data_IF_706895127670
#
_entry.id   IF_706895127670
#
_cell.length_a   1.000
_cell.length_b   1.000
_cell.length_c   1.000
_cell.angle_alpha   90.00
_cell.angle_beta   90.00
_cell.angle_gamma   90.00
#
_symmetry.space_group_name_H-M   'P 1'
#
loop_
_entity.id
_entity.type
_entity.pdbx_description
1 polymer ?
#
# COMPACT_ATOMS: atom_id res chain seq x y z
N UNK A 1 -3.07 4.22 1.40
CA UNK A 1 -1.93 5.51 0.71
C UNK A 1 -1.88 4.51 -0.68
N UNK A 2 -1.48 3.42 -0.84
CA UNK A 2 -0.74 2.33 -1.77
C UNK A 2 -1.95 1.92 -2.83
N UNK A 3 -2.78 2.72 -3.24
CA UNK A 3 -3.89 2.06 -3.82
C UNK A 3 -3.96 3.09 -5.69
N UNK A 4 -2.23 3.66 -6.30
CA UNK A 4 -2.67 4.49 -7.12
C UNK A 4 -1.79 3.77 -8.54
N UNK A 5 -1.01 2.51 -8.68
CA UNK A 5 -1.26 1.81 -9.49
C UNK A 5 -1.96 0.03 -9.98
N UNK A 6 -2.80 -0.19 -10.09
CA UNK A 6 -3.41 -0.86 -10.30
C UNK A 6 -2.79 -2.23 -11.18
N UNK A 7 -2.42 -2.01 -11.61
CA UNK A 7 -1.39 -2.88 -12.52
C UNK A 7 0.47 -3.56 -11.87
N UNK A 8 0.59 -3.22 -10.98
CA UNK A 8 1.74 -3.31 -10.12
C UNK A 8 1.69 -4.25 -9.11
N UNK A 9 0.71 -4.08 -8.43
CA UNK A 9 0.56 -5.16 -6.80
C UNK A 9 -0.34 -6.00 -7.57
N UNK A 10 -0.86 -5.86 -8.49
CA UNK A 10 -1.90 -7.63 -8.81
C UNK A 10 -0.75 -8.26 -8.44
N UNK A 11 0.31 -8.48 -9.70
CA UNK A 11 1.25 -9.24 -9.92
C UNK A 11 2.38 -9.67 -8.56
N UNK A 12 2.24 -9.15 -7.78
CA UNK A 12 3.20 -9.29 -6.61
C UNK A 12 2.52 -9.18 -5.05
N UNK A 13 1.35 -9.22 -5.27
CA UNK A 13 0.55 -9.26 -3.88
C UNK A 13 -0.27 -10.29 -3.75
N UNK A 14 -0.35 -11.55 -3.06
CA UNK A 14 -1.01 -12.26 -2.95
C UNK A 14 -2.60 -12.29 -2.31
N UNK A 15 -2.75 -11.35 -1.77
CA UNK A 15 -3.98 -10.58 -0.91
C UNK A 15 -4.58 -9.10 -2.16
N UNK A 16 -5.45 -9.63 -2.92
CA UNK A 16 -6.27 -8.37 -3.66
C UNK A 16 -6.65 -6.92 -2.81
N UNK A 17 -5.91 -6.07 -3.78
CA UNK A 17 -6.05 -4.76 -2.54
C UNK A 17 -7.92 -3.99 -2.92
N UNK A 18 -9.05 -4.97 -1.46
CA UNK A 18 -10.04 -4.68 -1.50
C UNK A 18 -10.84 -3.44 -0.67
N UNK A 19 -11.11 -2.70 -0.49
CA UNK A 19 -11.72 -1.76 0.32
C UNK A 19 -13.07 -2.52 1.23
N UNK A 20 -12.36 -3.34 1.82
CA UNK A 20 -13.57 -4.49 2.85
C UNK A 20 -14.28 -3.34 4.12
N UNK A 21 -15.15 -3.39 3.96
CA UNK A 21 -16.23 -2.51 5.74
C UNK A 21 -16.37 -3.61 6.22
N UNK A 22 -16.72 -3.31 7.30
CA UNK A 22 -17.06 -4.03 8.31
C UNK A 22 -18.81 -3.23 8.45
N UNK A 23 -19.36 -2.16 8.58
CA UNK A 23 -20.63 -1.79 8.30
C UNK A 23 -20.83 -0.79 7.24
N UNK A 24 -21.64 -1.58 6.40
CA UNK A 24 -22.45 -0.90 4.96
C UNK A 24 -23.35 0.15 5.39
N UNK A 25 -24.11 0.56 6.10
CA UNK A 25 -25.07 0.87 6.36
C UNK A 25 -25.05 2.46 5.97
N UNK A 26 -23.53 3.18 6.01
CA UNK A 26 -23.17 4.34 6.01
C UNK A 26 -23.22 4.91 4.99
N UNK A 27 -23.06 3.57 3.62
CA UNK A 27 -22.47 4.12 2.02
C UNK A 27 -23.55 2.89 1.18
N UNK A 28 -24.97 2.60 2.34
CA UNK A 28 -26.02 2.37 1.38
C UNK A 28 -26.71 3.14 0.23
N UNK A 29 -26.35 2.79 -1.06
CA UNK A 29 -27.25 3.82 -1.74
C UNK A 29 -26.24 4.99 -2.45
N UNK A 30 -25.08 5.36 -1.79
CA UNK A 30 -24.32 6.23 -2.07
C UNK A 30 -23.44 6.07 -3.08
N UNK A 31 -23.63 6.82 -4.02
CA UNK A 31 -22.78 7.52 -5.32
C UNK A 31 -21.63 7.40 -4.85
N UNK A 32 -21.45 8.14 -4.27
CA UNK A 32 -19.89 8.84 -4.00
C UNK A 32 -19.35 8.36 -2.52
N UNK A 33 -18.11 8.36 -2.08
CA UNK A 33 -18.06 8.21 -0.84
C UNK A 33 -16.21 8.78 -0.72
N UNK A 34 -15.66 9.45 0.52
CA UNK A 34 -14.84 9.67 0.74
C UNK A 34 -13.93 8.59 1.53
N UNK A 35 -13.09 8.07 0.84
CA UNK A 35 -11.69 7.61 1.56
C UNK A 35 -10.99 8.98 2.37
N UNK A 36 -10.81 8.31 3.70
CA UNK A 36 -10.34 9.30 4.89
C UNK A 36 -8.93 8.12 5.38
N UNK A 37 -7.73 9.07 5.40
CA UNK A 37 -6.72 8.18 6.08
C UNK A 37 -7.55 8.53 7.78
N UNK A 38 -7.31 7.25 8.78
CA UNK A 38 -7.58 6.64 10.08
C UNK A 38 -6.13 7.44 11.09
N UNK A 39 -4.63 6.87 10.57
CA UNK A 39 -4.27 7.92 11.33
C UNK A 39 -3.72 9.27 11.50
N UNK A 40 -4.35 9.68 10.54
CA UNK A 40 -3.80 11.40 11.05
C UNK A 40 -5.02 12.03 11.83
N UNK A 41 -4.80 12.59 12.69
CA UNK A 41 -6.20 13.63 13.61
C UNK A 41 -6.85 14.37 12.65
N UNK A 42 -8.34 14.49 13.22
CA UNK A 42 -9.39 14.74 11.72
C UNK A 42 -9.66 14.28 11.04
N UNK A 43 -8.69 12.98 10.69
CA UNK A 43 -9.04 12.06 9.59
C UNK A 43 -9.14 12.30 7.78
N UNK A 44 -8.51 13.21 7.71
CA UNK A 44 -8.27 14.11 6.26
C UNK A 44 -8.95 12.81 5.03
N UNK A 45 -9.63 13.69 4.30
CA UNK A 45 -10.17 13.01 2.95
C UNK A 45 -8.89 12.91 1.56
N UNK A 46 -8.69 11.65 1.82
CA UNK A 46 -7.21 11.74 0.63
C UNK A 46 -8.40 11.13 -1.01
N UNK A 47 -8.92 10.32 -0.86
CA UNK A 47 -9.71 10.55 -1.91
C UNK A 47 -11.23 10.55 -2.16
N UNK A 48 -11.73 10.86 -3.39
CA UNK A 48 -13.24 10.41 -3.33
C UNK A 48 -13.51 9.15 -4.28
N UNK A 49 -14.27 8.36 -4.16
CA UNK A 49 -14.42 7.16 -4.64
C UNK A 49 -16.02 7.37 -5.41
N UNK A 50 -16.16 7.24 -6.81
CA UNK A 50 -17.12 6.92 -7.63
C UNK A 50 -17.87 5.65 -7.21
N UNK A 51 -18.82 5.17 -6.62
CA UNK A 51 -19.17 3.86 -6.18
C UNK A 51 -19.69 3.32 -7.44
N UNK A 52 -19.01 2.10 -8.06
CA UNK A 52 -19.52 0.83 -8.91
C UNK A 52 -20.27 -0.04 -8.57
N UNK A 53 -20.26 -0.41 -7.70
CA UNK A 53 -20.34 -1.76 -7.43
C UNK A 53 -19.99 -1.85 -5.59
N UNK A 54 -21.28 -2.30 -5.25
CA UNK A 54 -21.01 -3.07 -3.43
C UNK A 54 -21.19 -4.53 -3.66
N UNK A 55 -20.37 -5.18 -3.05
CA UNK A 55 -20.49 -6.62 -2.91
C UNK A 55 -20.80 -7.04 -1.78
N UNK A 56 -21.50 -8.51 -1.10
CA UNK A 56 -20.89 -9.24 -0.21
C UNK A 56 -20.72 -10.52 -0.53
N UNK A 57 -19.50 -10.65 0.53
CA UNK A 57 -19.12 -12.00 0.65
C UNK A 57 -19.45 -13.05 1.71
N UNK A 58 -19.73 -13.83 0.83
CA UNK A 58 -20.19 -15.04 1.87
C UNK A 58 -19.26 -15.72 2.82
N UNK A 59 -19.57 -16.17 3.74
CA UNK A 59 -18.76 -16.92 5.01
C UNK A 59 -17.91 -18.36 3.98
N UNK A 60 -18.30 -18.75 3.17
CA UNK A 60 -17.32 -19.93 2.26
C UNK A 60 -16.17 -18.45 1.56
N UNK A 61 -16.71 -17.55 0.98
CA UNK A 61 -15.78 -16.84 -0.05
C UNK A 61 -14.34 -16.80 0.89
N UNK A 62 -14.94 -15.79 1.98
CA UNK A 62 -13.91 -15.48 2.87
C UNK A 62 -13.09 -17.04 3.58
N UNK A 63 -13.81 -17.85 3.87
CA UNK A 63 -12.74 -19.09 4.30
C UNK A 63 -12.04 -19.24 2.93
N UNK A 64 -12.55 -19.51 1.90
CA UNK A 64 -11.85 -19.93 0.68
C UNK A 64 -10.81 -18.93 0.34
N UNK A 65 -10.48 -17.59 0.42
CA UNK A 65 -9.61 -16.59 0.15
C UNK A 65 -8.63 -16.69 1.25
N UNK A 66 -9.17 -16.60 2.90
CA UNK A 66 -8.35 -16.48 3.97
C UNK A 66 -7.43 -18.01 3.37
N UNK A 67 -7.90 -19.21 3.39
CA UNK A 67 -6.95 -20.22 2.97
C UNK A 67 -6.46 -20.37 1.84
N UNK A 68 -6.84 -20.13 0.60
CA UNK A 68 -5.88 -19.77 -0.41
C UNK A 68 -4.65 -18.70 0.00
N UNK A 69 -4.53 -18.06 0.47
CA UNK A 69 -3.74 -16.78 0.46
C UNK A 69 -2.74 -16.96 1.70
N UNK A 70 -3.51 -17.57 3.19
CA UNK A 70 -2.15 -17.82 4.19
C UNK A 70 -2.28 -19.76 4.43
N UNK A 71 -2.66 -19.89 3.42
CA UNK A 71 -2.67 -21.67 3.36
C UNK A 71 -2.57 -21.90 5.17
N UNK A 72 -3.36 -21.13 5.73
CA UNK A 72 -4.19 -21.77 6.70
C UNK A 72 -5.42 -21.07 7.51
N UNK A 73 -6.38 -21.53 8.33
CA UNK A 73 -7.29 -20.80 8.34
C UNK A 73 -7.30 -20.40 10.42
N UNK A 74 -6.25 -20.54 10.59
CA UNK A 74 -5.84 -20.63 12.42
C UNK A 74 -6.06 -18.49 12.41
N UNK A 75 -6.70 -18.77 13.80
CA UNK A 75 -7.32 -17.43 13.96
C UNK A 75 -5.87 -16.29 14.42
N UNK A 76 -5.06 -17.32 15.15
CA UNK A 76 -3.54 -16.80 15.93
C UNK A 76 -3.06 -16.29 14.89
N UNK A 77 -2.99 -17.02 13.55
CA UNK A 77 -2.24 -16.15 12.57
C UNK A 77 -2.51 -14.27 12.43
N UNK A 78 -1.06 -13.78 12.10
CA UNK A 78 -1.95 -12.09 12.52
C UNK A 78 -2.56 -11.89 11.10
N UNK A 79 -2.39 -12.49 9.53
CA UNK A 79 -2.34 -11.86 8.53
C UNK A 79 -3.54 -12.58 8.27
N UNK A 80 -4.48 -13.91 8.97
CA UNK A 80 -5.96 -14.24 9.28
C UNK A 80 -6.47 -13.45 9.82
N UNK A 81 -6.10 -12.90 11.03
CA UNK A 81 -6.77 -12.14 12.05
C UNK A 81 -7.14 -11.07 11.57
N UNK A 82 -6.22 -10.13 10.50
CA UNK A 82 -6.24 -8.97 10.10
C UNK A 82 -6.93 -9.37 9.14
N UNK A 83 -6.81 -9.69 8.05
CA UNK A 83 -7.93 -10.16 7.20
C UNK A 83 -9.37 -10.24 7.48
N UNK A 84 -9.06 -11.46 8.15
CA UNK A 84 -11.21 -11.53 8.95
C UNK A 84 -11.27 -10.53 9.97
N UNK A 85 -10.96 -9.31 9.74
CA UNK A 85 -11.09 -7.89 10.57
C UNK A 85 -11.77 -7.09 9.58
N UNK A 86 -11.30 -7.09 8.46
CA UNK A 86 -11.47 -5.97 7.35
C UNK A 86 -13.11 -6.08 7.45
N UNK A 87 -14.10 -7.14 7.10
CA UNK A 87 -15.14 -7.08 7.33
C UNK A 87 -15.67 -7.89 5.44
N UNK A 88 -16.99 -7.88 5.30
CA UNK A 88 -17.40 -8.84 4.16
C UNK A 88 -17.64 -7.59 3.06
N UNK A 89 -18.40 -6.64 3.04
CA UNK A 89 -18.60 -6.15 2.14
C UNK A 89 -17.65 -5.20 1.38
N UNK A 90 -17.18 -5.44 0.21
CA UNK A 90 -16.38 -4.84 -0.88
C UNK A 90 -17.35 -4.32 -1.82
N UNK A 91 -16.56 -2.68 -1.75
CA UNK A 91 -16.95 -1.43 -2.28
C UNK A 91 -15.67 -1.43 -4.09
N UNK A 92 -16.48 -1.01 -5.13
CA UNK A 92 -15.38 -0.83 -5.89
C UNK A 92 -15.57 0.43 -7.03
N UNK A 93 -15.10 0.96 -7.76
CA UNK A 93 -15.67 1.90 -8.27
C UNK A 93 -13.69 3.00 -8.88
N UNK A 94 -13.98 3.76 -9.40
CA UNK A 94 -12.92 4.77 -9.69
C UNK A 94 -12.55 5.50 -9.03
N UNK A 95 -11.60 6.13 -8.23
CA UNK A 95 -10.82 6.84 -7.14
C UNK A 95 -10.41 8.24 -7.99
N UNK A 96 -10.56 9.52 -7.14
CA UNK A 96 -10.18 10.42 -7.74
C UNK A 96 -9.17 10.93 -6.13
N UNK A 97 -7.81 10.81 -6.37
CA UNK A 97 -7.19 11.33 -4.76
C UNK A 97 -6.44 12.50 -5.01
N UNK A 98 -7.22 13.31 -3.86
CA UNK A 98 -7.07 14.45 -3.62
C UNK A 98 -5.78 15.05 -3.10
N UNK A 99 -5.41 14.09 -2.17
CA UNK A 99 -3.70 14.63 -1.58
C UNK A 99 -3.60 13.33 -1.10
N UNK A 100 -2.02 13.07 -0.44
CA UNK A 100 -1.03 12.25 -0.09
C UNK A 100 -1.01 12.10 1.61
N UNK A 101 -1.81 12.62 1.63
CA UNK A 101 -1.52 12.72 3.70
C UNK A 101 -0.48 13.78 3.68
N UNK A 102 -0.18 13.51 5.03
CA UNK A 102 1.13 14.18 5.71
C UNK A 102 2.44 13.97 4.90
N UNK A 103 2.82 13.22 3.86
CA UNK A 103 3.74 12.94 3.00
C UNK A 103 3.77 14.01 2.53
N UNK A 104 3.63 14.58 2.09
CA UNK A 104 4.24 15.58 1.23
C UNK A 104 4.61 16.99 1.85
N UNK A 105 3.75 17.10 3.12
CA UNK A 105 3.88 18.43 3.79
C UNK A 105 5.44 18.03 4.73
N UNK A 106 5.31 16.67 5.14
CA UNK A 106 6.66 16.51 5.96
C UNK A 106 7.55 15.57 5.86
N UNK A 107 7.89 15.67 4.56
CA UNK A 107 9.12 15.22 3.23
C UNK A 107 9.06 15.54 2.28
N UNK A 108 9.33 17.28 1.95
CA UNK A 108 9.02 17.41 1.06
C UNK A 108 10.19 17.44 -0.71
N UNK A 109 10.55 17.08 -0.09
CA UNK A 109 12.55 17.03 0.01
C UNK A 109 12.83 15.63 -0.92
N UNK A 110 12.27 14.39 0.19
CA UNK A 110 11.94 13.11 -0.63
C UNK A 110 10.51 12.20 -0.83
N UNK A 111 9.62 13.12 -0.68
CA UNK A 111 8.52 12.27 -1.06
C UNK A 111 8.21 12.51 -2.49
N UNK A 112 8.13 11.52 -3.33
CA UNK A 112 7.94 11.18 -4.69
C UNK A 112 6.68 10.51 -4.36
N UNK A 113 5.47 10.43 -6.02
CA UNK A 113 4.83 9.70 -6.10
C UNK A 113 5.63 8.85 -7.61
N UNK A 114 4.61 7.40 -7.82
CA UNK A 114 5.22 6.90 -8.47
C UNK A 114 5.22 7.11 -10.03
N UNK A 115 4.44 8.29 -10.39
CA UNK A 115 4.81 9.00 -11.48
C UNK A 115 6.09 9.69 -11.73
N UNK A 116 6.02 10.42 -10.03
CA UNK A 116 7.55 11.46 -10.33
C UNK A 116 8.90 10.55 -10.45
N UNK A 117 8.37 9.26 -9.45
CA UNK A 117 9.85 8.53 -9.87
C UNK A 117 10.42 7.93 -11.09
N UNK A 118 9.00 7.58 -12.01
CA UNK A 118 9.63 7.22 -13.39
C UNK A 118 10.27 8.34 -13.71
N UNK A 119 9.60 9.51 -13.73
CA UNK A 119 9.92 10.14 -14.76
C UNK A 119 11.26 11.35 -14.47
N UNK A 120 11.78 10.97 -13.18
CA UNK A 120 13.10 11.41 -12.92
C UNK A 120 14.08 10.08 -13.33
N UNK A 121 13.63 9.06 -13.28
CA UNK A 121 14.39 7.78 -13.89
C UNK A 121 14.87 7.90 -14.94
N UNK A 122 13.71 8.27 -15.49
CA UNK A 122 13.97 9.15 -16.85
C UNK A 122 15.28 9.86 -17.34
N UNK A 123 14.47 11.15 -16.59
CA UNK A 123 15.23 12.47 -17.21
C UNK A 123 17.05 11.85 -16.35
N UNK A 124 17.00 11.10 -15.46
CA UNK A 124 18.30 10.50 -15.36
C UNK A 124 19.50 9.88 -16.16
N UNK A 125 18.52 8.91 -17.50
CA UNK A 125 18.52 8.45 -17.78
C UNK A 125 19.09 7.34 -17.94
N UNK A 126 18.81 6.21 -16.26
CA UNK A 126 18.91 5.19 -16.28
C UNK A 126 17.93 4.13 -16.75
N UNK A 127 18.73 2.88 -17.03
CA UNK A 127 17.96 1.74 -17.42
C UNK A 127 17.64 0.62 -16.44
N UNK A 128 18.49 0.86 -16.05
CA UNK A 128 18.55 -0.20 -15.19
C UNK A 128 18.62 0.18 -13.54
N UNK A 129 17.12 0.51 -12.63
CA UNK A 129 17.34 0.70 -11.29
C UNK A 129 16.91 -0.61 -10.54
N UNK A 130 18.14 -0.65 -9.08
CA UNK A 130 18.16 -1.34 -8.33
C UNK A 130 17.03 -0.70 -7.25
N UNK A 131 15.83 -1.48 -6.51
CA UNK A 131 15.05 -1.10 -5.70
C UNK A 131 15.23 -1.50 -3.74
N UNK A 132 16.08 -0.84 -3.08
CA UNK A 132 15.95 -1.16 -1.86
C UNK A 132 14.88 -0.71 -1.16
N UNK A 133 14.29 -1.56 -0.70
CA UNK A 133 13.20 -0.90 0.98
C UNK A 133 13.37 -1.31 2.27
N UNK A 134 13.06 -0.71 3.03
CA UNK A 134 13.50 -0.15 4.61
C UNK A 134 12.62 0.01 5.16
N UNK A 135 12.27 -0.28 6.54
CA UNK A 135 11.79 0.59 7.38
C UNK A 135 12.20 1.09 8.85
N UNK A 136 13.28 0.91 8.89
CA UNK A 136 14.24 0.75 9.90
C UNK A 136 15.68 2.10 9.12
N UNK A 137 16.53 2.64 10.25
CA UNK A 137 17.29 3.75 9.52
C UNK A 137 18.61 2.28 8.71
N UNK A 138 18.63 3.14 7.92
CA UNK A 138 20.35 2.76 7.58
C UNK A 138 21.56 2.57 7.82
N UNK A 139 21.93 1.55 7.73
CA UNK A 139 23.33 1.09 8.29
C UNK A 139 24.38 0.53 6.82
N UNK A 140 25.60 0.70 7.70
CA UNK A 140 26.53 0.02 6.67
C UNK A 140 26.50 -1.42 6.23
N UNK A 141 25.91 -2.49 6.52
CA UNK A 141 25.02 -3.60 6.01
C UNK A 141 24.04 -3.48 4.68
N UNK A 142 23.31 -2.32 5.14
CA UNK A 142 21.98 -1.39 3.96
C UNK A 142 23.13 -0.76 2.73
N UNK A 143 24.10 -0.25 3.36
CA UNK A 143 25.07 0.63 1.92
C UNK A 143 25.59 -0.49 1.68
N UNK A 144 26.23 -1.54 1.94
CA UNK A 144 27.02 -2.08 1.50
C UNK A 144 26.28 -2.86 0.39
N UNK A 145 24.58 -3.31 0.89
CA UNK A 145 23.60 -4.02 -0.48
C UNK A 145 23.45 -2.82 -1.28
N UNK A 146 23.21 -1.69 -1.37
CA UNK A 146 23.41 -0.88 -2.39
C UNK A 146 24.25 -0.68 -2.88
N UNK A 147 25.24 -1.06 -2.46
CA UNK A 147 26.84 -0.59 -3.09
C UNK A 147 27.25 -2.12 -4.50
N UNK A 148 26.73 -2.95 -3.51
CA UNK A 148 26.76 -4.47 -4.46
C UNK A 148 25.73 -4.48 -5.28
N UNK A 149 24.99 -4.22 -5.63
CA UNK A 149 23.94 -3.66 -6.44
C UNK A 149 23.91 -2.46 -7.94
N UNK A 150 25.30 -1.79 -6.84
CA UNK A 150 25.10 -0.53 -8.19
C UNK A 150 26.52 -1.50 -8.51
N UNK A 151 27.70 -2.05 -8.18
CA UNK A 151 28.69 -2.32 -8.69
C UNK A 151 28.62 -4.19 -9.30
N UNK A 152 27.76 -4.70 -8.39
CA UNK A 152 27.87 -6.48 -9.28
C UNK A 152 26.90 -6.63 -10.30
N UNK A 153 24.94 -5.73 -9.87
CA UNK A 153 24.70 -6.16 -10.87
C UNK A 153 24.19 -4.94 -11.62
N UNK A 154 25.39 -4.05 -11.82
CA UNK A 154 25.43 -2.87 -12.86
C UNK A 154 24.07 -1.74 -12.66
N UNK A 155 23.73 -1.71 -11.36
CA UNK A 155 22.65 -0.63 -11.90
C UNK A 155 22.77 0.48 -11.97
N UNK A 156 22.20 1.55 -12.89
CA UNK A 156 22.47 2.66 -12.91
C UNK A 156 22.65 3.63 -11.57
N UNK A 157 21.39 3.20 -11.13
CA UNK A 157 21.00 3.81 -9.58
C UNK A 157 20.42 3.15 -8.96
N UNK A 158 19.74 3.54 -7.25
CA UNK A 158 19.36 3.13 -6.36
C UNK A 158 18.38 3.49 -6.05
N UNK A 159 17.30 3.35 -6.20
CA UNK A 159 15.71 3.82 -5.38
C UNK A 159 15.76 3.15 -3.86
N UNK A 160 16.03 4.38 -3.04
CA UNK A 160 15.87 3.65 -1.93
C UNK A 160 14.32 4.07 -1.23
N UNK A 161 13.27 3.14 -1.08
CA UNK A 161 12.54 3.51 -0.77
C UNK A 161 12.16 3.19 1.12
N UNK A 162 11.81 4.25 1.54
CA UNK A 162 11.46 4.41 2.78
C UNK A 162 9.79 3.97 3.41
N UNK A 163 9.36 3.19 3.74
CA UNK A 163 8.26 2.69 4.38
C UNK A 163 8.34 3.81 6.00
N UNK A 164 7.59 4.64 5.61
CA UNK A 164 6.96 5.30 6.77
C UNK A 164 5.04 4.98 7.58
N UNK A 165 5.01 5.40 8.71
CA UNK A 165 3.60 4.48 9.04
C UNK A 165 3.69 4.34 10.69
N UNK A 166 2.68 3.75 10.76
CA UNK A 166 2.27 3.06 12.26
C UNK A 166 3.58 2.31 12.41
N UNK A 167 4.36 2.48 13.44
CA UNK A 167 5.30 1.37 14.15
C UNK A 167 4.54 0.63 14.75
N UNK A 168 5.58 -0.87 14.23
CA UNK A 168 4.84 -2.61 14.52
C UNK A 168 6.36 -2.15 15.90
N UNK A 169 5.96 -3.42 16.92
CA UNK A 169 7.00 -3.98 18.05
C UNK A 169 8.26 -3.81 17.16
N UNK A 170 9.23 -3.89 17.78
CA UNK A 170 10.41 -3.75 17.16
C UNK A 170 11.30 -3.06 16.50
N UNK A 171 10.54 -2.14 15.73
CA UNK A 171 10.55 -0.84 14.64
C UNK A 171 11.35 0.13 16.11
N UNK A 172 12.18 0.74 15.19
CA UNK A 172 13.03 1.95 15.78
C UNK A 172 12.02 3.10 15.51
N UNK A 173 11.93 4.13 16.38
CA UNK A 173 11.46 5.51 16.25
C UNK A 173 12.13 6.19 15.02
#
# INVERSE_FOLDING_TARGET
VWLQTPMVLIFFWPVPIVNMVKDASAIHGAKRIALRDPNVAGNPVLAIMDVEKVEEFSDADMKMMTEKIFRTLDPEHPGVAAFNSVGKTVISGPIQVLNFSYFEADYPDTFRTATSIRNEIAERGWNKVAAFQTRNPMHRAHEELCRMAHEDVKADGILVHMLLGKLKKGDIP
#
